data_IF_287943437388
#
_entry.id   IF_287943437388
#
_cell.length_a   1.000
_cell.length_b   1.000
_cell.length_c   1.000
_cell.angle_alpha   90.00
_cell.angle_beta   90.00
_cell.angle_gamma   90.00
#
_symmetry.space_group_name_H-M   'P 1'
#
loop_
_entity.id
_entity.type
_entity.pdbx_description
1 polymer ?
#
# COMPACT_ATOMS: atom_id res chain seq x y z
N UNK A 1 -13.43 -5.30 2.26
CA UNK A 1 -12.51 -5.37 3.33
C UNK A 1 -12.36 -7.23 2.90
N UNK A 2 -11.32 -7.44 2.29
CA UNK A 2 -11.06 -9.03 2.15
C UNK A 2 -9.43 -9.54 2.96
N UNK A 3 -9.78 -10.83 2.77
CA UNK A 3 -8.06 -11.41 3.30
C UNK A 3 -7.66 -12.67 1.68
N UNK A 4 -6.55 -12.51 2.19
CA UNK A 4 -5.76 -13.52 1.70
C UNK A 4 -4.83 -14.73 1.95
N UNK A 5 -4.12 -15.77 1.88
CA UNK A 5 -2.88 -16.64 2.43
C UNK A 5 -2.08 -16.94 1.65
N UNK A 6 -1.38 -16.24 1.62
CA UNK A 6 0.47 -16.24 0.62
C UNK A 6 1.80 -17.10 1.52
N UNK A 7 2.55 -18.11 0.50
CA UNK A 7 3.20 -18.28 1.43
C UNK A 7 4.77 -17.68 1.27
N UNK A 8 6.01 -17.85 1.51
CA UNK A 8 7.22 -17.72 1.64
C UNK A 8 7.90 -18.80 2.09
N UNK A 9 9.16 -18.70 1.51
CA UNK A 9 10.17 -19.49 2.48
C UNK A 9 11.32 -19.23 2.71
N UNK A 10 11.61 -17.50 2.61
CA UNK A 10 12.47 -16.90 3.15
C UNK A 10 12.03 -15.61 4.15
N UNK A 11 12.47 -15.73 5.74
CA UNK A 11 11.79 -15.42 6.68
C UNK A 11 12.62 -13.53 6.09
N UNK A 12 13.77 -13.59 5.53
CA UNK A 12 14.07 -11.91 5.46
C UNK A 12 13.40 -11.26 4.75
N UNK A 13 12.45 -11.75 3.81
CA UNK A 13 11.56 -11.04 3.19
C UNK A 13 10.04 -10.80 3.96
N UNK A 14 9.73 -11.40 4.97
CA UNK A 14 8.46 -11.18 5.31
C UNK A 14 8.24 -9.84 5.80
N UNK A 15 8.91 -9.25 6.43
CA UNK A 15 8.81 -7.60 6.91
C UNK A 15 8.30 -6.79 5.44
N UNK A 16 8.89 -7.22 3.93
CA UNK A 16 8.60 -6.55 3.01
C UNK A 16 7.09 -6.65 2.40
N UNK A 17 6.27 -8.17 2.72
CA UNK A 17 5.37 -8.18 2.01
C UNK A 17 4.46 -7.30 2.36
N UNK A 18 4.51 -6.55 3.55
CA UNK A 18 3.24 -5.34 3.38
C UNK A 18 3.76 -4.21 2.31
N UNK A 19 4.68 -3.83 2.30
CA UNK A 19 5.10 -2.69 1.12
C UNK A 19 4.70 -3.21 -0.12
N UNK A 20 4.71 -4.61 -0.67
CA UNK A 20 4.39 -4.90 -1.42
C UNK A 20 3.21 -5.14 -1.78
N UNK A 21 2.29 -5.42 -0.79
CA UNK A 21 0.72 -5.58 -1.29
C UNK A 21 0.38 -4.11 -0.87
N UNK A 22 1.33 -3.20 -0.38
CA UNK A 22 0.68 -1.57 -0.53
C UNK A 22 0.91 -1.21 -1.75
N UNK A 23 2.14 -1.47 -2.87
CA UNK A 23 2.18 -0.86 -3.92
C UNK A 23 1.27 -1.61 -4.62
N UNK A 24 1.03 -2.91 -4.67
CA UNK A 24 -0.12 -3.65 -5.56
C UNK A 24 -1.40 -2.99 -5.20
N UNK A 25 -2.06 -2.73 -4.56
CA UNK A 25 -3.45 -2.13 -4.26
C UNK A 25 -3.27 -0.88 -4.76
N UNK A 26 -2.02 0.59 -4.73
CA UNK A 26 -1.95 1.54 -5.26
C UNK A 26 -1.81 1.76 -7.10
N UNK A 27 -1.47 0.67 -7.28
CA UNK A 27 -1.37 0.56 -8.69
C UNK A 27 -2.16 -0.22 -9.46
N UNK A 28 -3.18 -0.77 -8.71
CA UNK A 28 -4.35 -2.06 -9.36
C UNK A 28 -5.43 -0.60 -9.16
N UNK A 29 -5.59 0.22 -8.48
CA UNK A 29 -6.61 1.50 -8.34
C UNK A 29 -6.23 2.10 -9.24
N UNK A 30 -4.98 2.84 -9.79
CA UNK A 30 -4.62 3.08 -11.01
C UNK A 30 -5.36 2.68 -12.02
N UNK A 31 -4.74 1.27 -12.52
CA UNK A 31 -4.99 0.76 -13.71
C UNK A 31 -6.21 0.23 -13.91
N UNK A 32 -7.03 0.09 -13.10
CA UNK A 32 -8.70 0.54 -12.86
C UNK A 32 -9.39 1.27 -13.29
N UNK A 33 -8.98 2.41 -12.76
CA UNK A 33 -9.03 3.88 -13.04
C UNK A 33 -9.00 3.98 -14.66
N UNK A 34 -7.59 3.94 -15.14
CA UNK A 34 -7.25 3.67 -16.53
C UNK A 34 -7.94 3.15 -17.30
N UNK A 35 -8.16 1.66 -17.24
CA UNK A 35 -9.08 0.81 -17.87
C UNK A 35 -10.42 0.91 -17.91
N UNK A 36 -11.32 1.95 -16.79
CA UNK A 36 -12.36 2.84 -17.11
C UNK A 36 -12.59 3.93 -17.82
N UNK A 37 -11.35 4.83 -17.96
CA UNK A 37 -11.21 6.17 -18.36
C UNK A 37 -11.36 6.93 -17.56
N UNK A 38 -11.46 6.38 -16.32
CA UNK A 38 -11.83 7.76 -15.07
C UNK A 38 -10.83 8.16 -14.48
N UNK A 39 -10.39 9.75 -14.41
CA UNK A 39 -9.53 10.34 -13.62
C UNK A 39 -8.76 9.49 -12.74
N UNK A 40 -7.07 9.46 -12.78
CA UNK A 40 -6.35 8.39 -11.74
C UNK A 40 -6.56 9.42 -10.45
N UNK A 41 -7.09 8.55 -9.56
CA UNK A 41 -7.12 8.94 -8.06
C UNK A 41 -5.51 8.72 -7.78
N UNK A 42 -5.02 9.86 -7.02
CA UNK A 42 -3.72 9.63 -6.40
C UNK A 42 -3.40 8.97 -5.15
N UNK A 43 -3.76 7.57 -4.96
CA UNK A 43 -3.74 7.12 -3.88
C UNK A 43 -1.99 6.50 -2.79
N UNK A 44 -1.83 7.71 -2.34
CA UNK A 44 -0.39 7.42 -1.64
C UNK A 44 -0.13 6.20 -0.60
N UNK A 45 0.92 5.85 -0.56
CA UNK A 45 1.02 5.21 1.08
C UNK A 45 2.10 5.84 1.85
N UNK A 46 0.81 5.80 3.23
CA UNK A 46 1.60 6.15 4.46
C UNK A 46 2.29 5.08 5.24
N UNK A 47 3.44 5.22 5.32
CA UNK A 47 4.12 3.93 5.69
C UNK A 47 3.85 3.83 7.18
N UNK A 48 3.75 2.97 7.65
CA UNK A 48 4.19 1.51 7.18
C UNK A 48 2.96 0.50 6.18
N UNK A 49 1.70 1.32 6.11
CA UNK A 49 0.54 0.14 5.72
C UNK A 49 -1.14 0.84 5.42
N UNK A 50 -0.65 2.17 5.58
CA UNK A 50 -1.96 3.04 5.66
C UNK A 50 -1.70 3.67 3.68
N UNK A 51 -3.38 3.39 3.38
CA UNK A 51 -3.73 4.33 2.06
C UNK A 51 -4.15 5.22 2.23
N UNK A 52 -3.50 6.01 1.28
CA UNK A 52 -3.74 8.01 1.86
C UNK A 52 -4.41 8.41 0.14
N UNK A 53 -5.74 9.24 0.42
CA UNK A 53 -6.05 9.80 -0.74
C UNK A 53 -6.18 11.35 -0.12
N UNK A 54 -5.54 12.52 -1.10
CA UNK A 54 -5.95 14.25 -0.81
C UNK A 54 -5.24 14.16 0.67
N UNK A 55 -4.85 13.48 1.57
CA UNK A 55 -4.01 13.46 2.67
C UNK A 55 -5.68 12.64 4.04
N UNK A 56 -6.33 12.12 3.40
CA UNK A 56 -7.41 11.33 4.59
C UNK A 56 -7.10 9.85 3.95
N UNK A 57 -7.36 9.06 5.01
CA UNK A 57 -7.07 8.00 5.20
C UNK A 57 -8.10 7.31 3.86
N UNK A 58 -7.98 6.32 2.98
CA UNK A 58 -9.13 5.35 2.65
C UNK A 58 -9.06 4.34 2.30
N UNK A 59 -7.62 3.35 3.11
CA UNK A 59 -7.41 1.88 3.44
C UNK A 59 -6.42 1.52 4.31
N UNK A 60 -6.05 0.26 4.91
CA UNK A 60 -5.27 -0.19 5.62
C UNK A 60 -4.86 -1.63 4.87
N UNK A 61 -3.90 -1.99 5.55
CA UNK A 61 -3.05 -3.05 4.83
C UNK A 61 -2.72 -3.88 6.13
N UNK A 62 -2.83 -5.52 6.66
CA UNK A 62 -2.23 -5.55 7.47
C UNK A 62 -1.57 -7.05 7.05
N UNK A 63 -0.23 -7.30 7.29
CA UNK A 63 0.14 -8.74 6.99
C UNK A 63 0.51 -9.57 8.34
N UNK A 64 0.15 -10.44 8.62
CA UNK A 64 0.69 -11.39 9.60
C UNK A 64 0.87 -12.67 9.23
N UNK A 65 2.15 -13.09 10.20
CA UNK A 65 2.72 -14.91 9.45
C UNK A 65 2.64 -15.76 10.28
N UNK A 66 2.42 -16.62 10.04
CA UNK A 66 2.60 -17.61 11.16
C UNK A 66 4.01 -18.64 10.73
N UNK A 67 4.75 -19.24 10.77
CA UNK A 67 5.77 -20.43 10.97
C UNK A 67 5.20 -21.83 10.90
N UNK A 68 4.88 -22.99 9.92
CA UNK A 68 4.54 -23.98 9.91
C UNK A 68 6.12 -24.58 9.50
N UNK A 69 6.63 -26.01 9.67
CA UNK A 69 7.67 -26.48 9.31
C UNK A 69 8.33 -26.06 8.08
N UNK A 70 8.99 -25.46 7.79
CA UNK A 70 9.91 -24.40 6.63
C UNK A 70 9.20 -24.13 5.71
N UNK A 71 7.85 -23.28 6.28
CA UNK A 71 6.95 -22.46 5.34
C UNK A 71 6.20 -21.39 6.29
N UNK A 72 6.49 -19.89 5.59
CA UNK A 72 5.93 -19.22 6.36
C UNK A 72 4.57 -18.70 5.85
N UNK A 73 3.48 -18.66 6.38
CA UNK A 73 2.31 -18.75 6.03
C UNK A 73 1.74 -16.97 6.34
N UNK A 74 1.69 -16.43 5.32
CA UNK A 74 1.22 -14.81 5.40
C UNK A 74 -0.48 -14.76 5.45
N UNK A 75 -0.85 -14.32 6.16
CA UNK A 75 -2.49 -13.69 6.18
C UNK A 75 -2.12 -12.24 6.00
N UNK A 76 -3.02 -12.03 5.17
CA UNK A 76 -2.91 -10.50 4.64
C UNK A 76 -4.37 -9.73 4.31
N UNK A 77 -4.91 -8.87 5.86
CA UNK A 77 -6.19 -8.68 5.18
C UNK A 77 -6.03 -6.98 4.88
N UNK A 78 -6.61 -6.48 3.78
CA UNK A 78 -7.04 -5.29 3.04
C UNK A 78 -8.70 -4.81 3.67
N UNK A 79 -8.25 -4.00 4.15
CA UNK A 79 -9.61 -2.82 4.32
C UNK A 79 -9.35 -1.54 3.47
N UNK A 80 -10.15 -1.22 2.56
CA UNK A 80 -10.31 -0.42 1.84
C UNK A 80 -11.86 0.52 1.53
N UNK A 81 -11.68 1.80 1.73
CA UNK A 81 -13.21 2.63 1.85
C UNK A 81 -13.80 2.93 -0.03
N UNK A 82 -14.28 2.18 -0.43
CA UNK A 82 -14.68 1.97 -1.69
C UNK A 82 -15.91 2.69 -1.84
N UNK A 83 -16.85 3.27 -1.27
CA UNK A 83 -18.19 3.45 -0.83
C UNK A 83 -18.84 4.09 0.20
N UNK A 84 -17.78 3.61 1.30
CA UNK A 84 -18.38 4.30 2.40
C UNK A 84 -17.66 5.86 3.05
N UNK A 85 -18.31 6.55 2.62
CA UNK A 85 -17.67 8.11 3.01
C UNK A 85 -17.76 8.70 4.73
N UNK A 86 -18.09 7.36 5.32
CA UNK A 86 -17.59 7.57 6.87
C UNK A 86 -17.16 6.51 7.58
N UNK A 87 -16.41 7.09 8.32
CA UNK A 87 -16.50 8.03 9.17
C UNK A 87 -15.23 9.04 8.34
N UNK A 88 -15.06 8.13 7.33
CA UNK A 88 -13.85 9.01 6.27
C UNK A 88 -14.20 8.95 4.60
N UNK A 89 -13.16 9.24 3.75
CA UNK A 89 -13.31 9.38 2.70
C UNK A 89 -13.32 8.10 1.96
N UNK A 90 -13.72 7.97 1.09
CA UNK A 90 -14.11 6.77 -0.24
C UNK A 90 -13.34 7.09 -1.15
N UNK A 91 -12.97 5.76 -2.19
CA UNK A 91 -12.70 6.32 -3.57
C UNK A 91 -13.56 6.70 -4.91
N UNK A 92 -14.87 6.47 -4.69
CA UNK A 92 -15.90 6.67 -5.27
C UNK A 92 -16.46 8.34 -4.88
N UNK A 93 -16.11 8.66 -3.73
CA UNK A 93 -16.49 10.06 -3.58
C UNK A 93 -15.45 10.84 -4.13
N UNK A 94 -14.56 10.43 -3.85
CA UNK A 94 -13.00 11.55 -4.92
C UNK A 94 -13.30 11.23 -6.20
N UNK A 95 -13.68 10.22 -6.89
CA UNK A 95 -14.02 10.63 -7.99
C UNK A 95 -15.43 11.20 -8.79
N UNK A 96 -15.90 10.97 -7.82
CA UNK A 96 -17.15 12.09 -8.36
C UNK A 96 -16.70 13.56 -8.10
N UNK A 97 -15.67 14.20 -7.08
CA UNK A 97 -15.29 15.39 -7.04
C UNK A 97 -14.82 15.78 -8.29
N UNK A 98 -13.41 14.68 -8.60
CA UNK A 98 -12.91 14.59 -10.30
C UNK A 98 -13.79 15.25 -10.99
N UNK A 99 -14.91 14.12 -11.49
CA UNK A 99 -15.60 14.20 -12.38
C UNK A 99 -17.07 13.45 -11.98
N UNK A 100 -17.98 14.65 -12.39
CA UNK A 100 -19.23 14.54 -11.79
C UNK A 100 -19.89 13.56 -12.43
N UNK A 101 -20.96 12.48 -12.13
CA UNK A 101 -21.36 11.27 -13.13
C UNK A 101 -20.47 10.46 -13.30
N UNK A 102 -19.27 10.21 -12.77
CA UNK A 102 -18.36 8.90 -12.97
C UNK A 102 -19.01 7.50 -12.92
N UNK A 103 -18.75 6.42 -13.73
CA UNK A 103 -18.98 5.33 -13.42
C UNK A 103 -18.44 4.95 -12.25
N UNK A 104 -18.93 4.37 -11.05
CA UNK A 104 -18.11 4.18 -9.74
C UNK A 104 -17.60 2.89 -9.99
N UNK A 105 -16.42 2.36 -8.75
CA UNK A 105 -15.65 1.54 -9.30
C UNK A 105 -16.10 0.34 -8.14
N UNK A 106 -16.19 -0.97 -8.72
CA UNK A 106 -17.01 -2.27 -7.64
C UNK A 106 -15.85 -2.77 -6.73
N UNK A 107 -16.48 -3.06 -6.15
CA UNK A 107 -15.67 -3.80 -5.10
C UNK A 107 -14.81 -5.27 -5.52
N UNK A 108 -15.70 -5.65 -6.46
CA UNK A 108 -15.06 -6.82 -7.40
C UNK A 108 -13.61 -6.29 -8.51
N UNK A 109 -14.45 -5.30 -8.84
CA UNK A 109 -13.34 -5.33 -9.64
C UNK A 109 -11.82 -4.55 -9.06
N UNK A 110 -11.99 -3.79 -7.91
CA UNK A 110 -10.83 -3.46 -7.35
C UNK A 110 -9.89 -4.97 -7.39
N UNK A 111 -10.96 -5.86 -6.80
CA UNK A 111 -10.33 -7.09 -6.07
C UNK A 111 -9.47 -7.96 -6.71
N UNK A 112 -10.49 -7.67 -8.57
CA UNK A 112 -9.48 -8.33 -9.48
C UNK A 112 -8.76 -7.54 -10.27
N UNK A 113 -8.01 -6.25 -10.25
CA UNK A 113 -7.61 -5.47 -10.68
C UNK A 113 -6.30 -5.87 -9.26
N UNK A 114 -6.69 -5.65 -8.29
CA UNK A 114 -5.59 -5.96 -6.85
C UNK A 114 -4.59 -7.23 -7.31
N UNK A 115 -5.92 -8.94 -7.59
CA UNK A 115 -4.72 -10.14 -7.56
C UNK A 115 -4.31 -9.72 -8.65
N UNK A 116 -4.54 -9.29 -10.05
CA UNK A 116 -3.41 -9.56 -11.19
C UNK A 116 -2.52 -8.34 -11.02
N UNK A 117 -2.58 -7.21 -10.21
CA UNK A 117 -1.22 -6.51 -10.09
C UNK A 117 -0.23 -7.12 -9.11
N UNK A 118 -0.95 -7.63 -7.91
CA UNK A 118 -0.15 -8.41 -6.63
C UNK A 118 0.47 -9.39 -7.31
N UNK A 119 0.18 -10.40 -8.03
CA UNK A 119 0.54 -11.54 -8.88
C UNK A 119 1.81 -11.72 -9.60
N UNK A 120 1.98 -9.82 -10.12
CA UNK A 120 2.72 -9.50 -11.14
C UNK A 120 4.41 -9.35 -9.74
N UNK A 121 3.86 -8.81 -9.22
CA UNK A 121 4.75 -7.61 -7.98
C UNK A 121 5.15 -8.53 -7.11
N UNK A 122 4.16 -9.81 -6.82
CA UNK A 122 4.96 -10.57 -6.19
C UNK A 122 5.90 -11.64 -6.32
N UNK A 123 6.03 -11.77 -8.00
CA UNK A 123 7.08 -13.08 -8.66
C UNK A 123 7.94 -11.90 -8.83
N UNK A 124 8.10 -10.39 -8.97
CA UNK A 124 9.08 -9.81 -9.13
C UNK A 124 10.02 -9.62 -7.85
N UNK A 125 9.36 -9.32 -6.93
CA UNK A 125 9.80 -9.54 -5.12
C UNK A 125 10.12 -10.50 -4.79
N UNK A 126 9.58 -12.03 -5.30
CA UNK A 126 10.11 -13.04 -4.55
C UNK A 126 11.18 -13.65 -5.28
N UNK A 127 11.57 -13.07 -6.98
CA UNK A 127 12.97 -13.76 -7.65
C UNK A 127 13.72 -12.84 -7.45
N UNK A 128 13.31 -10.86 -7.54
CA UNK A 128 14.76 -10.27 -7.44
C UNK A 128 14.63 -9.30 -6.51
N UNK A 129 14.16 -9.98 -4.85
CA UNK A 129 13.93 -8.93 -4.12
C UNK A 129 13.07 -7.35 -4.21
N UNK A 130 13.08 -6.91 -3.16
CA UNK A 130 12.16 -5.60 -2.99
C UNK A 130 12.86 -4.46 -3.46
N UNK A 131 14.33 -4.70 -4.02
CA UNK A 131 15.01 -3.00 -4.84
C UNK A 131 14.59 -3.52 -5.99
N UNK A 132 13.87 -4.44 -6.60
CA UNK A 132 13.19 -4.10 -8.18
C UNK A 132 11.84 -3.50 -7.79
N UNK A 133 11.41 -3.49 -6.39
CA UNK A 133 9.74 -2.54 -6.75
C UNK A 133 10.04 -1.08 -5.98
N UNK A 134 11.51 -0.66 -5.45
CA UNK A 134 11.72 0.48 -4.73
C UNK A 134 11.66 1.81 -5.48
N UNK A 135 11.55 1.79 -6.86
CA UNK A 135 11.23 3.02 -7.06
C UNK A 135 9.80 3.15 -7.52
N UNK A 136 8.75 2.33 -7.94
CA UNK A 136 7.50 2.47 -8.03
C UNK A 136 7.22 2.60 -6.73
N UNK A 137 7.25 1.96 -5.69
CA UNK A 137 6.95 2.22 -4.16
C UNK A 137 7.39 3.96 -3.50
N UNK A 138 8.53 4.59 -3.84
CA UNK A 138 8.66 5.55 -3.85
C UNK A 138 7.68 6.37 -4.37
N UNK A 139 7.12 6.75 -5.74
CA UNK A 139 6.81 7.31 -6.65
C UNK A 139 5.13 6.97 -5.70
N UNK A 140 4.89 5.99 -4.82
CA UNK A 140 3.57 5.78 -4.04
C UNK A 140 3.26 6.57 -3.08
N UNK A 141 4.71 6.55 -2.61
CA UNK A 141 5.18 7.00 -1.12
C UNK A 141 4.65 8.79 -0.62
N UNK A 142 4.25 8.44 0.51
CA UNK A 142 3.43 10.29 0.97
C UNK A 142 4.69 10.78 1.94
N UNK A 143 5.86 10.55 2.10
CA UNK A 143 6.61 10.90 3.06
C UNK A 143 7.33 11.98 2.67
N UNK A 144 7.71 11.85 1.45
CA UNK A 144 8.78 12.69 0.64
C UNK A 144 8.92 14.04 1.10
N UNK A 145 10.19 14.73 1.61
CA UNK A 145 10.15 15.70 2.63
C UNK A 145 9.63 16.34 3.57
N UNK A 146 9.03 15.18 3.81
CA UNK A 146 8.59 15.55 5.89
C UNK A 146 9.39 15.57 6.71
N UNK A 147 9.19 16.50 7.68
CA UNK A 147 9.85 16.34 9.33
C UNK A 147 8.88 15.24 10.13
N UNK A 148 9.53 14.45 10.55
CA UNK A 148 8.40 13.51 11.92
C UNK A 148 9.92 13.68 12.35
N UNK A 149 9.03 13.40 13.70
CA UNK A 149 10.19 12.95 15.15
C UNK A 149 9.90 11.01 15.49
N UNK A 150 10.92 10.55 15.46
CA UNK A 150 11.50 9.30 15.50
C UNK A 150 11.57 8.87 17.34
N UNK A 151 10.73 8.24 17.60
CA UNK A 151 10.53 8.05 19.27
C UNK A 151 11.33 6.93 19.69
N UNK A 152 12.52 7.08 20.12
CA UNK A 152 13.26 5.43 20.44
C UNK A 152 13.10 5.33 21.95
N UNK A 153 12.57 4.15 22.36
CA UNK A 153 12.17 3.75 23.55
C UNK A 153 13.23 2.65 24.20
N UNK A 154 14.12 2.70 23.94
CA UNK A 154 14.48 2.13 25.41
C UNK A 154 14.74 2.31 26.88
N UNK A 155 14.70 1.21 27.42
CA UNK A 155 14.17 1.07 28.84
C UNK A 155 14.19 2.09 29.79
N UNK A 156 13.37 3.05 29.96
CA UNK A 156 12.87 3.83 30.65
C UNK A 156 13.25 5.62 30.40
N UNK A 157 13.94 6.32 28.82
CA UNK A 157 14.06 6.89 28.86
C UNK A 157 13.69 6.88 27.15
N UNK A 158 12.71 8.03 26.77
CA UNK A 158 12.43 8.43 25.71
C UNK A 158 13.17 9.41 24.35
N UNK A 159 14.20 9.13 23.55
CA UNK A 159 15.04 10.84 22.77
C UNK A 159 13.82 10.47 21.97
N UNK A 160 13.69 12.02 21.58
CA UNK A 160 13.27 12.30 20.11
C UNK A 160 14.17 13.09 20.06
N UNK A 161 14.12 12.66 18.17
CA UNK A 161 14.94 13.27 17.31
C UNK A 161 14.07 13.71 16.34
N UNK A 162 14.44 14.49 15.71
CA UNK A 162 13.25 15.67 14.53
C UNK A 162 14.39 15.21 13.44
N UNK A 163 13.81 13.96 12.22
CA UNK A 163 14.39 13.56 11.16
C UNK A 163 13.76 14.29 10.00
N UNK A 164 14.50 14.55 8.79
CA UNK A 164 13.87 14.81 7.58
C UNK A 164 14.25 13.30 6.48
N UNK A 165 12.42 13.17 6.43
CA UNK A 165 12.61 11.53 5.66
C UNK A 165 12.82 11.95 4.04
N UNK A 166 14.03 11.53 3.80
CA UNK A 166 14.26 11.73 1.81
C UNK A 166 14.51 10.44 1.75
N UNK A 167 14.09 10.15 0.51
CA UNK A 167 13.85 9.19 -0.44
C UNK A 167 15.50 9.65 -1.00
N UNK A 168 16.17 8.35 -0.75
CA UNK A 168 17.50 8.51 -1.66
C UNK A 168 17.24 8.43 -2.83
N UNK A 169 16.86 9.29 -3.97
CA UNK A 169 17.10 8.85 -5.15
C UNK A 169 18.68 9.10 -5.97
N UNK A 170 19.49 8.32 -5.98
CA UNK A 170 20.81 8.32 -6.55
C UNK A 170 20.11 8.42 -7.76
N UNK A 171 20.17 9.89 -8.49
CA UNK A 171 20.75 10.71 -10.07
C UNK A 171 21.57 9.74 -10.32
N UNK A 172 21.87 9.00 -11.47
CA UNK A 172 22.92 8.88 -12.48
C UNK A 172 22.93 9.86 -13.23
#
# INVERSE_FOLDING_TARGET
>A
MFSFTSQMNDARKLPLMQYVVCLAMTEAIKDLCCAKGLPELDVRIKWPNDLYLKGLKVGGILCTSSYEPKVYNICTGIGLNVDNEKPTTCLNAALQELKANSPRLKREDILASFFNKFEVLFDIFSNQGFQALEEQYYNSWLHSGQRVVVQDAHEGQSVNSVVTIKVRRELN
#
